data_IF_855320748919
#
_entry.id   IF_855320748919
#
_cell.length_a   1.000
_cell.length_b   1.000
_cell.length_c   1.000
_cell.angle_alpha   90.00
_cell.angle_beta   90.00
_cell.angle_gamma   90.00
#
_symmetry.space_group_name_H-M   'P 1'
#
loop_
_entity.id
_entity.type
_entity.pdbx_description
1 polymer ?
#
# COMPACT_ATOMS: atom_id res chain seq x y z
N UNK A 1 11.70 -7.00 17.23
CA UNK A 1 10.65 -5.99 16.33
C UNK A 1 10.89 -6.10 15.00
N UNK A 2 10.45 -6.24 13.94
CA UNK A 2 10.23 -6.63 12.65
C UNK A 2 10.51 -5.33 11.98
N UNK A 3 11.56 -5.17 10.59
CA UNK A 3 11.46 -3.85 10.02
C UNK A 3 11.71 -4.72 8.93
N UNK A 4 10.53 -3.85 7.99
CA UNK A 4 10.36 -4.26 6.42
C UNK A 4 11.09 -3.27 6.03
N UNK A 5 11.28 -3.42 4.24
CA UNK A 5 11.30 -3.00 3.14
C UNK A 5 10.65 -2.21 2.28
N UNK A 6 10.54 -1.49 1.45
CA UNK A 6 10.06 -1.05 0.41
C UNK A 6 9.72 -2.31 -0.43
N UNK A 7 10.37 -2.61 -0.35
CA UNK A 7 10.57 -4.02 -1.59
C UNK A 7 9.96 -5.47 -0.60
N UNK A 8 10.31 -5.36 0.23
CA UNK A 8 9.08 -6.39 1.01
C UNK A 8 7.70 -6.45 0.72
N UNK A 9 7.52 -5.16 0.96
CA UNK A 9 5.64 -5.06 1.23
C UNK A 9 4.91 -4.69 -0.14
N UNK A 10 5.93 -4.00 -0.67
CA UNK A 10 5.07 -3.79 -1.88
C UNK A 10 5.48 -4.08 -3.19
N UNK A 11 4.64 -4.54 -4.68
CA UNK A 11 4.94 -5.08 -5.77
C UNK A 11 4.82 -3.89 -7.00
N UNK A 12 6.19 -3.21 -8.17
CA UNK A 12 5.36 -2.52 -8.71
C UNK A 12 4.44 -3.30 -9.29
N UNK A 13 3.50 -2.19 -10.20
CA UNK A 13 2.92 -2.73 -10.98
C UNK A 13 3.65 -2.10 -12.67
N UNK A 14 3.79 -3.01 -13.71
CA UNK A 14 4.36 -2.66 -15.11
C UNK A 14 3.70 -1.74 -15.42
N UNK A 15 3.81 -0.80 -15.81
CA UNK A 15 3.07 0.26 -16.56
C UNK A 15 2.54 1.18 -15.49
N UNK A 16 2.88 1.16 -14.45
CA UNK A 16 2.02 2.30 -13.18
C UNK A 16 3.15 2.63 -12.39
N UNK A 17 3.64 3.73 -12.63
CA UNK A 17 4.65 4.02 -11.29
C UNK A 17 4.12 4.64 -10.47
N UNK A 18 2.78 5.62 -10.40
CA UNK A 18 2.03 5.56 -9.20
C UNK A 18 1.28 4.89 -8.11
N UNK A 19 1.49 3.25 -8.89
CA UNK A 19 0.68 2.50 -8.07
C UNK A 19 1.40 1.42 -7.68
N UNK A 20 1.44 0.78 -6.49
CA UNK A 20 2.05 -0.50 -6.52
C UNK A 20 0.88 -1.36 -5.97
N UNK A 21 1.42 -2.68 -5.44
CA UNK A 21 0.63 -3.97 -5.33
C UNK A 21 1.26 -4.42 -3.60
N UNK A 22 0.27 -4.55 -2.40
CA UNK A 22 0.21 -5.11 -1.53
C UNK A 22 0.45 -6.70 -1.39
N UNK A 23 1.98 -7.05 -1.28
CA UNK A 23 1.99 -8.13 -1.26
C UNK A 23 2.71 -9.17 0.26
N UNK A 24 3.08 -7.85 1.17
CA UNK A 24 2.85 -8.63 2.40
C UNK A 24 2.21 -7.40 3.59
N UNK A 25 1.32 -7.57 3.90
CA UNK A 25 0.69 -6.58 4.82
C UNK A 25 1.06 -7.05 6.29
N UNK A 26 2.34 -6.54 6.83
CA UNK A 26 2.83 -6.64 7.98
C UNK A 26 1.55 -6.75 8.93
N UNK A 27 1.99 -5.55 9.94
CA UNK A 27 0.93 -5.40 11.04
C UNK A 27 -0.61 -4.45 10.69
N UNK A 28 -0.17 -3.78 9.11
CA UNK A 28 -1.37 -2.90 8.64
C UNK A 28 -2.50 -3.77 8.23
N UNK A 29 -2.54 -5.02 8.60
CA UNK A 29 -3.58 -5.97 8.47
C UNK A 29 -4.70 -5.44 9.75
N UNK A 30 -4.05 -5.75 10.71
CA UNK A 30 -4.78 -5.55 12.03
C UNK A 30 -5.48 -4.03 12.04
N UNK A 31 -4.25 -2.75 11.73
CA UNK A 31 -4.76 -1.43 12.10
C UNK A 31 -4.97 -0.84 11.13
N UNK A 32 -4.95 -1.14 10.01
CA UNK A 32 -5.67 -0.33 8.89
C UNK A 32 -6.59 -1.19 8.25
N UNK A 33 -6.30 -2.70 8.10
CA UNK A 33 -7.42 -3.71 7.03
C UNK A 33 -6.88 -3.49 5.90
N UNK A 34 -5.53 -3.46 5.42
CA UNK A 34 -5.11 -3.52 4.06
C UNK A 34 -4.78 -4.69 4.18
N UNK A 35 -5.07 -5.49 3.10
CA UNK A 35 -4.96 -7.12 3.10
C UNK A 35 -3.76 -7.31 1.31
N UNK A 36 -3.47 -8.37 1.61
CA UNK A 36 -2.09 -9.17 0.23
C UNK A 36 -3.30 -8.42 -1.21
N UNK A 37 -2.76 -8.28 -1.96
CA UNK A 37 -3.31 -7.43 -3.48
C UNK A 37 -3.82 -6.63 -3.38
N UNK A 38 -4.08 -5.54 -2.40
CA UNK A 38 -4.42 -4.12 -2.28
C UNK A 38 -3.66 -3.69 -3.35
N UNK A 39 -4.32 -2.60 -4.01
CA UNK A 39 -3.79 -1.69 -4.44
C UNK A 39 -3.31 -0.41 -3.85
N UNK A 40 -1.79 0.25 -3.85
CA UNK A 40 -1.78 1.78 -3.01
C UNK A 40 -1.25 2.20 -3.80
N UNK A 41 -1.74 3.75 -3.89
CA UNK A 41 -1.21 4.48 -4.61
C UNK A 41 -0.50 5.46 -3.83
N UNK A 42 0.89 5.49 -4.68
CA UNK A 42 1.77 6.29 -3.93
C UNK A 42 1.80 8.03 -4.77
N UNK A 43 1.52 9.17 -3.62
CA UNK A 43 1.66 10.44 -3.48
C UNK A 43 2.85 11.54 -3.35
N UNK A 44 3.61 12.13 -3.95
CA UNK A 44 4.63 13.36 -3.10
C UNK A 44 3.68 13.82 -2.79
N UNK A 45 3.46 14.49 -1.66
CA UNK A 45 3.68 16.24 -1.04
C UNK A 45 4.49 16.43 0.01
N UNK A 46 5.20 17.50 -0.97
CA UNK A 46 6.34 17.94 -0.61
C UNK A 46 7.46 17.39 -0.19
N UNK A 47 7.87 17.27 1.10
CA UNK A 47 9.07 16.06 1.47
C UNK A 47 8.42 14.55 1.94
N UNK A 48 7.05 14.62 1.86
CA UNK A 48 6.54 13.48 2.77
C UNK A 48 6.05 12.60 0.99
N UNK A 49 6.09 11.38 1.74
CA UNK A 49 5.35 10.43 1.08
C UNK A 49 4.08 10.33 1.45
N UNK A 50 2.73 10.05 0.87
CA UNK A 50 1.37 9.61 0.74
C UNK A 50 0.77 8.66 0.38
N UNK A 51 0.28 7.42 1.42
CA UNK A 51 0.08 6.22 0.63
C UNK A 51 -1.15 5.93 0.59
N UNK A 52 -2.04 5.74 -0.30
CA UNK A 52 -3.78 5.58 -0.53
C UNK A 52 -3.86 4.16 -1.11
N UNK A 53 -4.12 3.74 0.35
CA UNK A 53 -5.08 2.43 -0.26
C UNK A 53 -6.55 2.06 -0.95
N UNK A 54 -6.11 2.13 -2.63
CA UNK A 54 -7.21 2.50 -3.27
C UNK A 54 -8.39 1.02 -2.95
N UNK A 55 -7.98 -0.18 -2.90
CA UNK A 55 -8.76 -1.07 -3.03
C UNK A 55 -9.51 -0.85 -1.45
N UNK A 56 -9.05 -1.03 -0.33
CA UNK A 56 -9.28 -0.89 1.14
C UNK A 56 -10.40 0.57 0.88
N UNK A 57 -9.98 1.65 0.32
CA UNK A 57 -11.00 2.74 0.03
C UNK A 57 -12.59 2.23 -0.28
N UNK A 58 -12.42 1.55 -1.38
CA UNK A 58 -13.68 0.86 -2.11
C UNK A 58 -14.49 0.04 -1.29
N UNK A 59 -14.10 -1.08 -0.32
CA UNK A 59 -14.14 -2.04 0.74
C UNK A 59 -14.74 -1.23 1.34
N UNK A 60 -14.51 -0.27 2.22
CA UNK A 60 -15.11 0.54 3.45
C UNK A 60 -16.13 1.78 2.64
N UNK A 61 -16.22 1.84 1.79
CA UNK A 61 -17.54 2.49 1.15
C UNK A 61 -19.19 1.89 0.47
N UNK A 62 -18.91 0.98 1.32
CA UNK A 62 -20.55 0.24 1.28
C UNK A 62 -21.59 0.96 1.04
#
# INVERSE_FOLDING_TARGET
>A
MNTYTYEDIFEDIPGDPDNVIMKFPPELEKELGWLIDDTINITLDGNSIVLSNISHQTREKD
#
